data_IF_272661909554
#
_entry.id   IF_272661909554
#
_cell.length_a   1.000
_cell.length_b   1.000
_cell.length_c   1.000
_cell.angle_alpha   90.00
_cell.angle_beta   90.00
_cell.angle_gamma   90.00
#
_symmetry.space_group_name_H-M   'P 1'
#
loop_
_entity.id
_entity.type
_entity.pdbx_description
1 polymer ?
#
# COMPACT_ATOMS: atom_id res chain seq x y z
N UNK A 1 -8.97 -20.66 -0.84
CA UNK A 1 -9.16 -18.91 -1.09
C UNK A 1 -8.21 -18.33 0.08
N UNK A 2 -6.82 -17.35 -0.49
CA UNK A 2 -6.21 -16.75 1.30
C UNK A 2 -6.96 -15.83 1.41
N UNK A 3 -7.74 -15.81 2.59
CA UNK A 3 -8.32 -14.54 3.67
C UNK A 3 -7.49 -13.46 3.85
N UNK A 4 -7.86 -12.34 3.89
CA UNK A 4 -7.12 -11.06 3.75
C UNK A 4 -7.04 -10.92 5.84
N UNK A 5 -5.95 -11.04 6.35
CA UNK A 5 -5.87 -10.67 7.90
C UNK A 5 -6.52 -9.51 8.16
N UNK A 6 -5.89 -8.39 7.23
CA UNK A 6 -6.82 -6.83 7.75
C UNK A 6 -7.22 -6.44 6.64
N UNK A 7 -7.88 -5.74 6.02
CA UNK A 7 -8.56 -4.65 5.41
C UNK A 7 -8.85 -3.59 5.60
N UNK A 8 -8.42 -2.42 4.92
CA UNK A 8 -8.76 -1.07 4.93
C UNK A 8 -9.15 -0.45 3.49
N UNK A 9 -9.60 0.95 3.81
CA UNK A 9 -10.01 1.35 2.38
C UNK A 9 -8.96 2.83 2.22
N UNK A 10 -8.66 2.69 1.03
CA UNK A 10 -7.60 4.29 1.04
C UNK A 10 -7.15 4.72 -0.46
N UNK A 11 -7.18 5.88 -0.30
CA UNK A 11 -6.48 6.32 -2.06
C UNK A 11 -4.86 5.61 -2.11
N UNK A 12 -4.78 5.03 -3.39
CA UNK A 12 -3.25 4.69 -3.52
C UNK A 12 -2.86 5.84 -4.41
N UNK A 13 -1.38 6.05 -3.96
CA UNK A 13 -0.56 6.73 -4.54
C UNK A 13 1.23 6.27 -4.73
N UNK A 14 1.44 6.31 -6.16
CA UNK A 14 3.00 5.85 -5.98
C UNK A 14 3.83 7.27 -6.46
N UNK A 15 5.32 7.16 -5.61
CA UNK A 15 6.52 8.28 -6.25
C UNK A 15 5.92 8.05 -8.33
N UNK A 16 6.23 8.84 -8.73
CA UNK A 16 6.89 9.13 -10.17
C UNK A 16 7.76 8.24 -10.58
N UNK A 17 8.13 7.41 -11.07
CA UNK A 17 9.51 6.78 -11.17
C UNK A 17 10.58 7.49 -11.74
N UNK A 18 10.25 8.84 -12.82
CA UNK A 18 10.90 9.75 -13.73
C UNK A 18 11.23 10.73 -12.31
N UNK A 19 10.96 11.10 -11.57
CA UNK A 19 11.06 12.46 -10.70
C UNK A 19 11.64 11.99 -9.66
N UNK A 20 11.31 11.24 -9.03
CA UNK A 20 11.43 10.06 -7.76
C UNK A 20 10.95 12.03 -6.85
N UNK A 21 9.87 12.74 -6.53
CA UNK A 21 9.54 13.54 -6.06
C UNK A 21 7.87 13.65 -5.80
N UNK A 22 7.24 13.31 -7.02
CA UNK A 22 5.87 13.92 -6.62
C UNK A 22 4.96 12.47 -6.76
N UNK A 23 4.32 12.74 -5.57
CA UNK A 23 3.17 11.85 -5.69
C UNK A 23 1.99 11.43 -7.31
N UNK A 24 2.03 9.98 -7.56
CA UNK A 24 1.17 10.16 -8.83
C UNK A 24 -0.03 8.85 -8.02
N UNK A 25 -1.39 9.37 -8.37
CA UNK A 25 -2.29 9.04 -8.29
C UNK A 25 -2.60 7.20 -8.91
N UNK A 26 -2.74 6.53 -8.11
CA UNK A 26 -2.89 4.97 -8.46
C UNK A 26 -4.05 4.70 -8.94
N UNK A 27 -5.18 4.92 -8.23
CA UNK A 27 -6.93 4.88 -8.16
C UNK A 27 -7.38 6.21 -8.16
N UNK A 28 -8.26 6.31 -8.89
CA UNK A 28 -9.70 7.24 -8.76
C UNK A 28 -10.24 7.69 -7.73
N UNK A 29 -10.53 6.35 -7.16
CA UNK A 29 -11.45 6.26 -5.82
C UNK A 29 -10.43 5.65 -4.83
N UNK A 30 -11.13 5.63 -3.23
CA UNK A 30 -10.40 4.44 -2.24
C UNK A 30 -11.17 3.24 -2.73
N UNK A 31 -10.12 1.96 -2.46
CA UNK A 31 -9.78 1.03 -2.71
C UNK A 31 -9.20 0.42 -1.70
N UNK A 32 -9.91 -1.16 -1.63
CA UNK A 32 -9.49 -2.09 -0.44
C UNK A 32 -7.83 -2.24 -0.64
N UNK A 33 -7.35 -2.03 0.39
CA UNK A 33 -5.80 -2.40 0.44
C UNK A 33 -5.84 -3.36 2.11
N UNK A 34 -5.43 -4.81 1.68
CA UNK A 34 -5.42 -5.79 2.17
C UNK A 34 -3.96 -6.49 2.86
N UNK A 35 -3.51 -6.87 3.93
CA UNK A 35 -2.98 -7.98 4.14
C UNK A 35 -2.68 -9.08 4.23
N UNK A 36 -2.65 -10.02 3.72
CA UNK A 36 -2.35 -11.38 3.26
C UNK A 36 -1.27 -12.18 3.71
N UNK A 37 -1.03 -13.07 4.20
CA UNK A 37 -0.15 -14.34 4.49
C UNK A 37 -0.58 -14.99 3.40
N UNK A 38 0.67 -15.30 2.48
CA UNK A 38 1.22 -16.26 1.31
C UNK A 38 1.89 -17.06 2.36
N UNK A 39 1.22 -18.53 2.06
CA UNK A 39 1.54 -19.64 3.07
C UNK A 39 2.79 -20.10 2.37
N UNK A 40 2.58 -20.22 0.34
CA UNK A 40 3.43 -20.99 -0.30
C UNK A 40 4.93 -20.15 -0.42
N UNK A 41 4.94 -18.82 0.07
CA UNK A 41 6.38 -18.39 0.11
C UNK A 41 6.86 -18.06 1.52
N UNK A 42 6.07 -18.05 2.48
CA UNK A 42 6.09 -17.88 3.60
C UNK A 42 6.35 -16.80 4.23
N UNK A 43 5.51 -15.68 3.50
CA UNK A 43 5.60 -14.72 3.46
C UNK A 43 4.29 -12.99 3.89
N UNK A 44 4.33 -12.46 4.24
CA UNK A 44 2.94 -11.40 4.10
C UNK A 44 3.40 -10.46 2.99
N UNK A 45 2.34 -9.98 2.81
CA UNK A 45 2.21 -8.91 1.19
C UNK A 45 0.93 -8.18 1.71
N UNK A 46 1.27 -6.98 1.08
CA UNK A 46 0.05 -5.94 0.76
C UNK A 46 -0.46 -5.72 -0.51
N UNK A 47 -1.69 -6.35 -0.83
CA UNK A 47 -2.23 -6.04 -1.82
C UNK A 47 -3.60 -5.26 -1.93
N UNK A 48 -3.56 -4.58 -3.04
CA UNK A 48 -4.41 -3.57 -3.40
C UNK A 48 -4.84 -3.97 -5.17
N UNK A 49 -6.73 -4.31 -5.61
CA UNK A 49 -6.84 -4.13 -6.62
C UNK A 49 -7.11 -3.22 -7.11
N UNK A 50 -7.40 -2.72 -8.41
CA UNK A 50 -8.63 -1.75 -8.95
C UNK A 50 -8.87 -2.15 -10.06
N UNK A 51 -10.25 -2.53 -10.32
CA UNK A 51 -10.79 -4.07 -10.83
C UNK A 51 -10.31 -4.64 -10.86
N UNK A 52 -9.88 -5.31 -11.92
CA UNK A 52 -9.21 -6.54 -11.70
C UNK A 52 -7.40 -6.37 -12.06
N UNK A 53 -7.09 -5.15 -11.88
CA UNK A 53 -5.70 -5.15 -11.52
C UNK A 53 -5.15 -5.07 -10.69
N UNK A 54 -3.98 -5.35 -10.24
CA UNK A 54 -3.39 -5.33 -8.89
C UNK A 54 -2.64 -4.00 -9.03
N UNK A 55 -2.56 -3.05 -8.43
CA UNK A 55 -2.33 -2.10 -8.32
C UNK A 55 -0.71 -1.82 -7.11
N UNK A 56 -1.25 -2.88 -5.83
CA UNK A 56 -0.09 -2.94 -5.15
C UNK A 56 0.32 -4.54 -4.83
N UNK A 57 1.46 -4.68 -4.40
CA UNK A 57 1.50 -6.12 -4.64
C UNK A 57 3.02 -6.25 -3.96
N UNK A 58 2.98 -5.51 -2.54
CA UNK A 58 4.46 -5.47 -1.68
C UNK A 58 4.17 -6.45 -0.75
N UNK A 59 5.48 -7.12 -1.10
CA UNK A 59 6.17 -7.70 0.35
C UNK A 59 6.87 -7.20 1.51
N UNK A 60 5.98 -7.38 2.49
CA UNK A 60 7.05 -7.07 3.70
C UNK A 60 8.05 -7.81 3.75
N UNK A 61 8.60 -6.99 4.49
CA UNK A 61 10.06 -7.22 4.43
C UNK A 61 10.26 -6.63 6.00
N UNK A 62 11.21 -7.51 6.74
CA UNK A 62 11.65 -6.58 8.66
C UNK A 62 12.45 -5.17 8.11
N UNK A 63 12.75 -4.58 7.36
CA UNK A 63 13.32 -3.36 7.12
C UNK A 63 12.66 -2.25 6.88
N UNK A 64 11.54 -2.97 6.47
CA UNK A 64 10.25 -2.10 5.61
C UNK A 64 9.57 -1.32 6.76
N UNK A 65 9.60 0.17 6.56
CA UNK A 65 9.41 1.77 7.21
C UNK A 65 8.09 2.20 6.55
N UNK A 66 6.78 1.61 7.66
CA UNK A 66 6.00 2.68 7.24
C UNK A 66 5.73 4.25 7.97
N UNK A 67 6.29 5.11 7.16
CA UNK A 67 6.19 6.29 7.82
C UNK A 67 4.80 6.99 7.49
N UNK A 68 3.92 8.15 8.30
CA UNK A 68 3.09 8.83 8.65
C UNK A 68 3.76 10.53 8.39
N UNK A 69 3.31 10.65 7.03
CA UNK A 69 3.61 12.41 6.82
C UNK A 69 2.85 13.39 7.15
N UNK A 70 1.61 12.66 7.31
CA UNK A 70 0.41 13.87 7.19
C UNK A 70 -0.55 13.09 8.12
N UNK A 71 -1.72 14.10 8.61
CA UNK A 71 -2.77 13.26 9.67
C UNK A 71 -3.48 12.23 8.84
N UNK A 72 -3.67 12.41 7.19
CA UNK A 72 -4.58 10.54 7.07
C UNK A 72 -3.47 10.29 5.54
N UNK A 73 -2.22 10.44 5.54
CA UNK A 73 -1.38 9.60 4.64
C UNK A 73 0.04 9.26 5.57
N UNK A 74 0.31 8.44 4.46
CA UNK A 74 1.40 7.42 5.33
C UNK A 74 2.08 6.68 4.12
N UNK A 75 3.33 6.05 3.81
CA UNK A 75 3.56 6.24 2.66
C UNK A 75 5.10 4.76 2.91
N UNK A 76 5.65 3.90 2.43
CA UNK A 76 6.67 3.15 2.50
C UNK A 76 7.45 2.60 0.88
N UNK A 77 8.99 2.66 1.24
CA UNK A 77 9.39 1.96 0.27
C UNK A 77 9.44 0.54 0.30
N UNK A 78 9.20 0.04 -1.38
CA UNK A 78 9.43 -1.42 -1.70
C UNK A 78 10.63 -1.21 -3.02
N UNK A 79 11.90 -1.75 -2.16
CA UNK A 79 12.88 -1.84 -3.02
C UNK A 79 12.90 -3.10 -4.15
N UNK A 80 11.89 -3.75 -4.11
CA UNK A 80 11.59 -4.91 -5.16
C UNK A 80 10.60 -4.51 -6.16
N UNK A 81 9.74 -4.06 -5.79
CA UNK A 81 8.82 -2.96 -7.05
C UNK A 81 9.88 -2.04 -7.43
N UNK A 82 10.94 -1.58 -6.79
CA UNK A 82 11.22 -0.09 -7.18
C UNK A 82 10.74 1.06 -6.71
N UNK A 83 9.89 0.94 -6.34
CA UNK A 83 8.60 2.20 -6.01
C UNK A 83 8.44 2.77 -4.60
N UNK A 84 7.57 4.01 -4.08
CA UNK A 84 7.53 4.31 -3.04
C UNK A 84 5.84 4.48 -2.78
N UNK A 85 5.09 3.79 -2.62
CA UNK A 85 3.69 3.92 -2.38
C UNK A 85 3.21 4.41 -1.24
N UNK A 86 2.11 5.41 -1.02
CA UNK A 86 1.22 5.94 -0.09
C UNK A 86 0.12 5.90 -0.49
N UNK A 87 -0.53 6.08 1.22
CA UNK A 87 -1.68 5.44 1.12
C UNK A 87 -2.66 6.88 1.81
N UNK A 88 -3.92 7.43 1.33
CA UNK A 88 -4.56 8.85 1.40
C UNK A 88 -6.14 7.90 2.14
N UNK A 89 -5.58 8.06 3.44
CA UNK A 89 -6.84 7.13 4.41
C UNK A 89 -7.93 8.53 4.52
N UNK A 90 -9.43 7.70 4.69
CA UNK A 90 -10.67 8.55 5.21
C UNK A 90 -10.18 9.55 6.38
N UNK A 91 -9.97 9.07 7.51
CA UNK A 91 -9.37 9.73 8.85
C UNK A 91 -8.05 9.17 9.98
N UNK A 92 -7.41 9.50 10.59
CA UNK A 92 -6.25 9.70 10.98
C UNK A 92 -6.80 8.27 12.02
N UNK A 93 -7.62 7.99 12.52
CA UNK A 93 -8.15 6.36 12.80
C UNK A 93 -7.58 5.58 12.02
N UNK A 94 -8.14 5.79 10.71
CA UNK A 94 -7.62 4.76 9.61
C UNK A 94 -5.83 4.52 9.53
N UNK A 95 -5.60 5.64 9.40
CA UNK A 95 -3.96 5.58 9.43
C UNK A 95 -3.21 4.90 10.38
N UNK A 96 -3.77 5.25 12.19
CA UNK A 96 -3.05 4.68 12.97
C UNK A 96 -3.71 3.30 13.28
N UNK A 97 -4.38 2.63 13.18
CA UNK A 97 -4.95 1.31 13.42
C UNK A 97 -3.68 0.72 11.96
#
# INVERSE_FOLDING_TARGET
REQPIFSTRAHVFQIDPNTKKNWVPTSKHAVTVSYFYDSTRNVYRIISLDGSKAIINSTITPNMTFTKTSQKFGQWADSRANTVYGLGFSSEHHLSK
#
